data_IF_610056904982
#
_entry.id   IF_610056904982
#
_cell.length_a   1.000
_cell.length_b   1.000
_cell.length_c   1.000
_cell.angle_alpha   90.00
_cell.angle_beta   90.00
_cell.angle_gamma   90.00
#
_symmetry.space_group_name_H-M   'P 1'
#
loop_
_entity.id
_entity.type
_entity.pdbx_description
1 polymer ?
#
# COMPACT_ATOMS: atom_id res chain seq x y z
N UNK A 1 9.84 7.38 -13.91
CA UNK A 1 11.20 7.91 -13.22
C UNK A 1 11.54 8.83 -12.54
N UNK A 2 10.58 9.66 -12.50
CA UNK A 2 10.22 10.58 -11.16
C UNK A 2 9.38 9.99 -10.11
N UNK A 3 8.80 9.04 -9.70
CA UNK A 3 7.71 8.49 -8.97
C UNK A 3 9.03 7.28 -8.37
N UNK A 4 10.01 7.08 -9.17
CA UNK A 4 10.79 5.96 -8.69
C UNK A 4 12.31 6.65 -7.89
N UNK A 5 12.56 7.98 -8.13
CA UNK A 5 13.17 8.84 -7.55
C UNK A 5 13.03 8.80 -5.86
N UNK A 6 11.71 9.35 -5.96
CA UNK A 6 11.23 9.45 -4.76
C UNK A 6 10.65 8.62 -3.73
N UNK A 7 9.79 7.62 -4.41
CA UNK A 7 9.78 6.30 -4.12
C UNK A 7 11.16 5.82 -3.23
N UNK A 8 12.79 5.62 -4.04
CA UNK A 8 13.63 5.83 -3.25
C UNK A 8 14.10 6.16 -2.19
N UNK A 9 13.96 7.49 -2.37
CA UNK A 9 14.24 8.75 -1.10
C UNK A 9 13.31 8.04 0.16
N UNK A 10 12.01 7.76 0.10
CA UNK A 10 11.20 6.71 1.30
C UNK A 10 11.89 5.64 1.71
N UNK A 11 12.10 4.88 0.70
CA UNK A 11 12.70 3.75 1.23
C UNK A 11 14.30 3.73 1.66
N UNK A 12 14.81 4.65 1.23
CA UNK A 12 15.97 4.72 2.11
C UNK A 12 16.23 5.73 3.57
N UNK A 13 15.04 6.42 3.60
CA UNK A 13 14.57 6.95 5.04
C UNK A 13 13.95 5.83 6.13
N UNK A 14 13.30 4.87 5.64
CA UNK A 14 13.13 3.58 5.92
C UNK A 14 13.28 2.48 5.80
N UNK A 15 14.70 2.56 5.74
CA UNK A 15 15.22 1.10 5.94
C UNK A 15 15.38 0.35 7.25
N UNK A 16 15.43 0.99 8.30
CA UNK A 16 15.45 0.21 8.91
C UNK A 16 14.49 -0.33 10.01
N UNK A 17 13.16 0.24 9.23
CA UNK A 17 11.84 0.25 9.55
C UNK A 17 10.95 -0.85 9.18
N UNK A 18 10.35 -1.78 10.31
CA UNK A 18 8.92 -2.78 9.51
C UNK A 18 8.50 -2.03 8.98
N UNK A 19 8.44 -2.94 7.58
CA UNK A 19 7.44 -2.35 6.50
C UNK A 19 6.54 -3.25 5.71
N UNK A 20 5.44 -2.67 5.56
CA UNK A 20 4.15 -3.40 4.73
C UNK A 20 3.76 -2.70 3.24
N UNK A 21 3.93 -3.47 2.27
CA UNK A 21 3.34 -2.95 1.03
C UNK A 21 1.89 -3.81 1.21
N UNK A 22 0.87 -2.19 0.81
CA UNK A 22 -0.35 -3.33 0.46
C UNK A 22 -1.06 -2.70 -0.87
N UNK A 23 -1.89 -3.94 -1.24
CA UNK A 23 -2.31 -3.44 -3.13
C UNK A 23 -3.58 -3.36 -2.64
N UNK A 24 -4.34 -2.33 -2.67
CA UNK A 24 -5.71 -2.12 -3.02
C UNK A 24 -6.31 -3.68 -4.20
N UNK A 25 -7.05 -4.43 -4.68
CA UNK A 25 -8.16 -5.13 -4.84
C UNK A 25 -9.15 -4.75 -5.35
N UNK A 26 -10.02 -3.97 -5.11
CA UNK A 26 -11.70 -3.33 -4.98
C UNK A 26 -12.10 -3.14 -6.28
N UNK A 27 -10.69 -2.82 -7.04
CA UNK A 27 -10.97 -2.45 -8.69
C UNK A 27 -9.61 -2.76 -9.50
N UNK A 28 -9.90 -3.12 -10.52
CA UNK A 28 -9.09 -3.26 -11.93
C UNK A 28 -8.88 -2.07 -12.35
N UNK A 29 -9.25 -1.35 -12.04
CA UNK A 29 -9.48 -0.01 -12.99
C UNK A 29 -7.67 0.62 -12.77
N UNK A 30 -6.68 0.56 -12.22
CA UNK A 30 -5.16 0.67 -12.19
C UNK A 30 -4.72 -0.05 -13.39
N UNK A 31 -4.00 -0.08 -13.93
CA UNK A 31 -2.57 -0.78 -14.67
C UNK A 31 -1.84 -1.39 -13.76
N UNK A 32 -1.99 -2.43 -14.42
CA UNK A 32 -1.77 -3.33 -13.45
C UNK A 32 -0.26 -3.51 -13.42
N UNK A 33 0.45 -3.48 -14.67
CA UNK A 33 2.06 -3.28 -14.98
C UNK A 33 2.86 -1.90 -14.13
N UNK A 34 1.95 -1.12 -13.57
CA UNK A 34 2.42 0.25 -12.66
C UNK A 34 2.42 -1.01 -11.08
N UNK A 35 1.75 -2.05 -10.71
CA UNK A 35 1.45 -2.20 -9.78
C UNK A 35 2.85 -3.21 -9.27
N UNK A 36 2.78 -4.21 -10.23
CA UNK A 36 4.06 -5.00 -10.47
C UNK A 36 5.05 -3.98 -10.32
N UNK A 37 5.38 -2.88 -10.68
CA UNK A 37 6.62 -2.20 -11.09
C UNK A 37 6.80 -1.63 -9.69
N UNK A 38 5.39 -1.27 -8.64
CA UNK A 38 5.72 -1.16 -7.41
C UNK A 38 6.25 -2.13 -6.64
N UNK A 39 5.59 -3.55 -6.54
CA UNK A 39 6.31 -4.49 -5.57
C UNK A 39 7.39 -4.92 -5.67
N UNK A 40 7.71 -4.92 -7.09
CA UNK A 40 9.30 -5.11 -7.77
C UNK A 40 10.07 -4.17 -7.07
N UNK A 41 9.99 -2.96 -7.09
CA UNK A 41 10.89 -2.21 -6.11
C UNK A 41 10.94 -2.20 -4.94
N UNK A 42 9.44 -2.06 -4.40
CA UNK A 42 9.80 -2.53 -3.12
C UNK A 42 10.74 -4.00 -2.37
N UNK A 43 10.25 -4.61 -3.33
CA UNK A 43 10.58 -5.97 -3.29
C UNK A 43 12.56 -6.08 -3.41
N UNK A 44 12.93 -5.43 -4.24
CA UNK A 44 14.09 -5.38 -4.32
C UNK A 44 15.23 -4.03 -2.75
N UNK A 45 14.15 -3.27 -2.90
CA UNK A 45 14.60 -2.22 -1.95
C UNK A 45 14.77 -2.84 -0.48
N UNK A 46 13.61 -3.94 0.26
CA UNK A 46 13.13 -4.24 1.16
C UNK A 46 12.90 -5.71 0.67
N UNK A 47 13.53 -7.30 0.81
CA UNK A 47 13.47 -8.19 0.40
C UNK A 47 12.52 -8.68 1.80
N UNK A 48 12.48 -8.26 3.03
CA UNK A 48 11.84 -8.81 4.26
C UNK A 48 10.30 -7.76 4.50
N UNK A 49 10.17 -7.14 3.49
CA UNK A 49 8.86 -6.36 3.56
C UNK A 49 7.51 -7.39 3.64
N UNK A 50 6.38 -7.43 3.69
CA UNK A 50 5.05 -7.79 4.13
C UNK A 50 4.37 -7.55 3.13
N UNK A 51 3.98 -8.38 1.91
CA UNK A 51 2.87 -8.03 1.01
C UNK A 51 1.90 -8.32 1.22
N UNK A 52 0.46 -7.49 1.22
CA UNK A 52 -0.80 -7.77 1.60
C UNK A 52 -1.41 -7.10 0.70
N UNK A 53 -2.51 -7.72 0.39
CA UNK A 53 -3.66 -7.91 -0.87
C UNK A 53 -5.02 -7.65 0.20
N UNK A 54 -5.25 -6.21 -0.19
CA UNK A 54 -6.97 -6.05 0.38
C UNK A 54 -7.98 -5.41 -0.10
N UNK A 55 -9.53 -5.47 0.44
CA UNK A 55 -10.41 -4.82 -0.25
C UNK A 55 -11.00 -4.38 0.85
N UNK A 56 -12.19 -4.77 1.17
CA UNK A 56 -13.02 -4.30 2.32
C UNK A 56 -12.47 -5.13 3.34
N UNK A 57 -11.19 -6.27 3.43
CA UNK A 57 -10.89 -7.50 4.24
C UNK A 57 -9.50 -7.62 3.51
N UNK A 58 -8.73 -8.43 4.89
CA UNK A 58 -7.48 -8.60 4.06
C UNK A 58 -7.34 -9.72 3.30
N UNK A 59 -7.08 -10.12 1.75
CA UNK A 59 -7.12 -11.67 1.26
C UNK A 59 -5.68 -12.00 1.72
N UNK A 60 -4.62 -11.74 1.05
CA UNK A 60 -3.38 -12.08 1.65
C UNK A 60 -2.19 -11.77 2.69
N UNK A 61 -1.47 -12.29 3.04
CA UNK A 61 -0.05 -11.78 3.72
C UNK A 61 1.14 -12.39 3.31
N UNK A 62 1.38 -12.12 2.50
CA UNK A 62 2.49 -12.74 2.10
C UNK A 62 3.95 -12.26 2.14
N UNK A 63 5.14 -12.82 2.02
CA UNK A 63 6.61 -12.08 1.88
C UNK A 63 6.91 -11.45 0.53
N UNK A 64 6.99 -10.16 0.23
CA UNK A 64 7.09 -9.38 -0.93
C UNK A 64 8.00 -9.91 -2.10
N UNK A 65 8.84 -11.44 -1.99
CA UNK A 65 9.88 -11.75 -2.45
C UNK A 65 9.61 -12.15 -4.00
N UNK A 66 8.38 -12.41 -4.56
CA UNK A 66 7.55 -12.44 -5.79
C UNK A 66 6.92 -11.56 -6.00
N UNK A 67 6.24 -11.15 -7.39
CA UNK A 67 4.76 -10.64 -7.34
C UNK A 67 3.84 -11.84 -7.42
N UNK A 68 2.82 -11.76 -6.57
CA UNK A 68 1.61 -12.76 -6.52
C UNK A 68 0.94 -12.43 -7.72
N UNK A 69 0.05 -13.52 -7.88
CA UNK A 69 -1.21 -12.98 -8.51
C UNK A 69 -1.94 -11.75 -7.41
N UNK A 70 -2.25 -11.03 -8.55
CA UNK A 70 -3.52 -10.34 -7.63
C UNK A 70 -4.88 -10.21 -8.87
N UNK A 71 -5.70 -10.87 -7.35
CA UNK A 71 -7.17 -11.18 -7.83
C UNK A 71 -7.66 -9.69 -7.14
N UNK A 72 -8.81 -9.83 -8.47
CA UNK A 72 -9.91 -8.03 -7.96
C UNK A 72 -10.74 -9.04 -7.69
N UNK A 73 -11.61 -7.91 -6.35
CA UNK A 73 -13.02 -8.35 -6.14
C UNK A 73 -14.00 -7.26 -5.61
N UNK A 74 -14.95 -7.33 -6.84
CA UNK A 74 -15.75 -6.40 -6.53
C UNK A 74 -17.22 -5.96 -5.69
N UNK A 75 -16.62 -6.47 -4.32
CA UNK A 75 -17.90 -6.64 -3.21
C UNK A 75 -17.47 -5.53 -2.47
N UNK A 76 -18.62 -5.34 -2.55
CA UNK A 76 -18.63 -3.80 -0.90
C UNK A 76 -17.87 -2.50 -1.26
N UNK A 77 -18.03 -1.15 0.16
CA UNK A 77 -17.74 -0.54 -0.04
C UNK A 77 -16.08 -0.68 0.33
N UNK A 78 -14.80 -0.57 -0.22
CA UNK A 78 -13.67 -0.67 -0.14
C UNK A 78 -13.02 -0.24 1.66
N UNK A 79 -12.41 -1.11 2.38
CA UNK A 79 -12.77 -0.59 3.82
C UNK A 79 -10.73 -0.55 4.52
N UNK A 80 -10.05 0.09 4.94
CA UNK A 80 -8.82 0.18 5.14
C UNK A 80 -8.76 -0.33 6.74
N UNK A 81 -10.04 -0.63 7.44
CA UNK A 81 -9.66 -0.87 9.18
C UNK A 81 -8.91 -2.05 9.52
N UNK A 82 -9.24 -3.14 8.36
CA UNK A 82 -8.47 -4.65 8.90
C UNK A 82 -7.15 -4.33 8.47
N UNK A 83 -6.27 -3.93 7.68
CA UNK A 83 -4.93 -3.35 7.31
C UNK A 83 -4.61 -2.36 8.16
N UNK A 84 -5.31 -1.44 9.02
CA UNK A 84 -4.74 -0.84 9.92
C UNK A 84 -4.51 -1.23 11.14
N UNK A 85 -5.91 -2.31 11.71
CA UNK A 85 -5.16 -2.92 12.56
C UNK A 85 -4.81 -3.62 12.69
N UNK A 86 -4.81 -4.63 11.72
CA UNK A 86 -2.96 -5.76 11.38
C UNK A 86 -1.83 -4.84 11.54
N UNK A 87 -1.66 -3.96 10.83
CA UNK A 87 -0.44 -3.21 11.13
C UNK A 87 -0.19 -2.61 12.22
N UNK A 88 -1.50 -2.16 12.88
CA UNK A 88 -1.06 -1.69 14.12
C UNK A 88 -0.34 -2.95 15.28
N UNK A 89 -1.22 -4.35 15.38
CA UNK A 89 -1.25 -5.25 16.07
C UNK A 89 0.26 -6.08 15.59
N UNK A 90 0.99 -5.92 14.26
CA UNK A 90 2.24 -6.17 13.80
C UNK A 90 3.06 -5.48 14.21
N UNK A 91 3.22 -4.07 14.72
CA UNK A 91 4.02 -2.79 15.20
C UNK A 91 4.71 -2.60 13.66
N UNK A 92 3.82 -2.47 12.36
CA UNK A 92 3.99 -1.74 11.51
C UNK A 92 4.61 -0.84 11.38
N UNK A 93 5.96 -0.25 11.04
CA UNK A 93 6.25 1.54 11.41
C UNK A 93 5.90 2.29 10.38
N UNK A 94 5.84 1.65 8.78
CA UNK A 94 5.66 2.08 7.48
C UNK A 94 5.11 1.34 6.49
N UNK A 95 3.97 2.08 6.26
CA UNK A 95 2.97 1.30 5.80
C UNK A 95 2.76 1.70 4.07
N UNK A 96 3.07 0.81 3.26
CA UNK A 96 2.71 1.85 1.65
C UNK A 96 1.62 1.08 1.39
N UNK A 97 0.66 2.10 0.93
CA UNK A 97 -0.80 1.58 0.52
C UNK A 97 -0.72 1.93 -0.82
N UNK A 98 -0.99 1.09 -1.89
CA UNK A 98 -1.73 1.45 -3.16
C UNK A 98 -3.15 1.75 -3.43
N UNK A 99 -3.21 2.65 -3.44
CA UNK A 99 -5.12 2.74 -3.72
C UNK A 99 -5.53 3.98 -4.21
N UNK A 100 -6.67 4.07 -4.90
CA UNK A 100 -7.21 5.26 -5.45
C UNK A 100 -7.89 6.47 -4.23
N UNK A 101 -7.96 5.74 -2.79
CA UNK A 101 -8.42 6.69 -1.60
C UNK A 101 -9.86 6.53 -1.76
N UNK A 102 -10.64 5.74 -2.63
CA UNK A 102 -12.13 5.94 -2.18
C UNK A 102 -12.86 4.99 -1.21
N UNK A 103 -11.93 4.23 -0.75
CA UNK A 103 -12.38 3.33 0.71
C UNK A 103 -12.87 4.34 1.93
N UNK A 104 -13.83 3.90 2.68
CA UNK A 104 -14.06 4.09 4.25
C UNK A 104 -13.04 3.73 5.40
N UNK A 105 -13.45 5.22 6.09
CA UNK A 105 -11.87 5.32 7.35
C UNK A 105 -13.58 5.44 8.25
N UNK A 106 -12.99 4.89 9.64
CA UNK A 106 -13.90 4.68 10.76
C UNK A 106 -12.67 6.35 11.51
N UNK A 107 -13.93 7.35 11.63
CA UNK A 107 -13.53 7.91 12.31
C UNK A 107 -12.58 7.86 13.73
N UNK A 108 -12.39 6.72 14.24
CA UNK A 108 -12.41 6.17 16.23
C UNK A 108 -11.12 4.98 15.56
N UNK A 109 -10.74 4.94 14.02
CA UNK A 109 -9.27 4.04 14.06
C UNK A 109 -8.04 4.80 14.62
N UNK A 110 -7.45 3.96 15.27
CA UNK A 110 -6.01 4.77 15.29
C UNK A 110 -4.85 4.08 14.37
N UNK A 111 -4.71 4.42 14.02
CA UNK A 111 -3.25 4.05 13.04
C UNK A 111 -2.18 4.75 13.52
N UNK A 112 -1.42 3.51 13.75
CA UNK A 112 0.16 3.95 14.37
C UNK A 112 1.46 4.23 13.29
N UNK A 113 1.23 2.99 12.60
CA UNK A 113 2.61 3.21 11.27
C UNK A 113 2.21 4.56 10.45
N UNK A 114 3.40 4.87 9.95
CA UNK A 114 3.38 5.95 8.85
C UNK A 114 3.17 5.89 7.56
N UNK A 115 2.19 6.18 7.02
CA UNK A 115 1.64 5.69 5.85
C UNK A 115 1.71 6.96 4.70
N UNK A 116 2.10 5.73 3.67
CA UNK A 116 2.23 6.38 2.35
C UNK A 116 1.71 5.96 1.76
N UNK A 117 0.62 6.74 1.31
CA UNK A 117 -0.51 6.14 0.03
C UNK A 117 0.21 6.40 -1.54
N UNK A 118 0.35 5.33 -2.50
CA UNK A 118 0.85 5.05 -3.53
C UNK A 118 -0.40 5.32 -4.33
N UNK A 119 -0.83 6.21 -5.53
CA UNK A 119 -1.71 6.48 -6.10
C UNK A 119 -0.90 6.42 -7.58
N UNK A 120 -2.05 4.92 -8.15
CA UNK A 120 -1.61 4.78 -9.48
C UNK A 120 -2.08 5.39 -10.49
N UNK A 121 -3.01 6.68 -10.11
CA UNK A 121 -3.57 7.73 -11.22
C UNK A 121 -2.49 9.07 -11.14
N UNK A 122 -2.61 10.24 -11.91
CA UNK A 122 -2.01 11.10 -11.66
C UNK A 122 -3.25 12.30 -11.26
N UNK A 123 -3.99 12.07 -10.73
CA UNK A 123 -4.57 12.55 -9.89
C UNK A 123 -4.42 12.57 -8.38
N UNK A 124 -4.62 13.93 -7.69
CA UNK A 124 -3.93 13.73 -6.11
C UNK A 124 -5.27 13.58 -4.98
N UNK A 125 -5.82 12.61 -4.94
CA UNK A 125 -7.18 12.95 -3.28
C UNK A 125 -6.38 13.18 -2.75
N UNK A 126 -6.99 14.09 -1.62
CA UNK A 126 -6.57 14.55 -0.47
C UNK A 126 -6.81 13.50 0.33
N UNK A 127 -5.71 12.96 1.02
CA UNK A 127 -5.05 11.63 1.75
C UNK A 127 -5.75 12.26 3.10
N UNK A 128 -6.28 11.26 4.06
CA UNK A 128 -6.69 11.29 5.57
C UNK A 128 -5.61 11.63 6.44
N UNK A 129 -4.50 11.16 6.12
CA UNK A 129 -3.16 11.88 6.47
C UNK A 129 -2.06 10.99 5.86
N UNK A 130 -0.74 11.38 7.00
CA UNK A 130 0.55 10.63 5.67
C UNK A 130 0.61 11.43 5.14
N UNK A 131 1.86 10.80 4.15
CA UNK A 131 2.20 11.26 2.44
C UNK A 131 1.65 10.44 1.58
N UNK A 132 1.35 11.25 0.41
CA UNK A 132 0.57 10.88 -1.15
C UNK A 132 1.96 10.82 -2.26
N UNK A 133 2.21 9.96 -2.77
CA UNK A 133 3.39 9.81 -4.04
C UNK A 133 2.05 9.34 -4.92
N UNK A 134 2.09 10.29 -5.91
CA UNK A 134 1.71 9.75 -7.74
C UNK A 134 2.43 8.54 -7.77
N UNK A 135 2.00 7.06 -8.32
CA UNK A 135 3.34 6.14 -9.05
C UNK A 135 3.09 5.80 -10.66
N UNK A 136 2.57 7.24 -10.95
CA UNK A 136 2.74 7.09 -12.74
C UNK A 136 3.87 8.00 -13.31
#
# INVERSE_FOLDING_TARGET
>A
MRWQRELLKIMQNNRDKKLALVIDTSSNQTDHQVIENVIKFVGEMNPEATLIQADFKIRSIDKIKKTPAIKYYSHGKSSYTEVFEWANAEEIETLMYVTDVTGFLYDELEVKPFVYWLIPDQYKPKVPFGKLLNVV
#
